data_IF_025310459067
#
_entry.id   IF_025310459067
#
_cell.length_a   1.000
_cell.length_b   1.000
_cell.length_c   1.000
_cell.angle_alpha   90.00
_cell.angle_beta   90.00
_cell.angle_gamma   90.00
#
_symmetry.space_group_name_H-M   'P 1'
#
loop_
_entity.id
_entity.type
_entity.pdbx_description
1 polymer ?
#
# COMPACT_ATOMS: atom_id res chain seq x y z
N UNK A 1 0.47 -5.86 -17.85
CA UNK A 1 -0.45 -6.66 -17.52
C UNK A 1 -0.89 -6.58 -16.45
N UNK A 2 -2.27 -6.24 -15.63
CA UNK A 2 -2.61 -5.24 -14.58
C UNK A 2 -2.15 -6.72 -13.34
N UNK A 3 -1.44 -7.00 -12.37
CA UNK A 3 -1.45 -7.83 -11.42
C UNK A 3 -2.57 -7.72 -10.56
N UNK A 4 -3.08 -8.76 -10.62
CA UNK A 4 -4.01 -8.97 -9.70
C UNK A 4 -3.93 -9.70 -8.76
N UNK A 5 -4.04 -8.94 -7.45
CA UNK A 5 -3.28 -9.58 -6.23
C UNK A 5 -4.50 -10.24 -5.58
N UNK A 6 -4.91 -11.56 -5.24
CA UNK A 6 -5.64 -11.78 -4.52
C UNK A 6 -5.68 -11.32 -3.61
N UNK A 7 -4.90 -11.43 -2.47
CA UNK A 7 -4.95 -10.59 -1.04
C UNK A 7 -5.50 -9.77 -0.92
N UNK A 8 -6.09 -8.27 -1.99
CA UNK A 8 -6.79 -7.41 -2.08
C UNK A 8 -8.15 -7.45 -1.78
N UNK A 9 -8.92 -8.33 -2.40
CA UNK A 9 -9.93 -9.36 -2.66
C UNK A 9 -10.84 -9.40 -1.24
N UNK A 10 -9.55 -10.01 -0.37
CA UNK A 10 -9.86 -10.59 0.87
C UNK A 10 -9.35 -10.00 2.19
N UNK A 11 -9.36 -8.52 1.78
CA UNK A 11 -9.24 -7.22 2.73
C UNK A 11 -10.94 -7.01 2.85
N UNK A 12 -10.72 -6.48 4.14
CA UNK A 12 -11.76 -6.01 4.53
C UNK A 12 -12.04 -4.64 4.06
N UNK A 13 -13.35 -4.05 4.07
CA UNK A 13 -13.65 -2.33 3.66
C UNK A 13 -13.59 -1.22 4.82
N UNK A 14 -12.43 -1.61 5.25
CA UNK A 14 -12.07 -0.67 6.73
C UNK A 14 -10.49 -0.73 6.92
N UNK A 15 -10.30 0.58 7.52
CA UNK A 15 -8.55 1.03 7.46
C UNK A 15 -8.45 -0.01 8.22
N UNK A 16 -6.79 -0.04 7.68
CA UNK A 16 -5.86 -1.59 8.48
C UNK A 16 -5.03 -1.04 9.56
N UNK A 17 -4.79 -1.35 10.24
CA UNK A 17 -3.62 -1.36 11.35
C UNK A 17 -1.70 -1.63 10.60
N UNK A 18 -1.07 -0.81 10.95
CA UNK A 18 0.43 -0.81 10.52
C UNK A 18 1.16 -2.30 10.11
N UNK A 19 0.43 -3.47 11.56
CA UNK A 19 0.59 -4.50 11.93
C UNK A 19 0.02 -5.52 10.74
N UNK A 20 -1.05 -5.10 10.24
CA UNK A 20 -1.94 -5.91 9.22
C UNK A 20 -1.27 -5.91 7.98
N UNK A 21 -1.05 -4.71 7.74
CA UNK A 21 -0.18 -4.38 6.78
C UNK A 21 1.12 -4.86 6.64
N UNK A 22 1.70 -5.00 7.93
CA UNK A 22 2.86 -5.93 7.95
C UNK A 22 2.91 -7.45 7.40
N UNK A 23 1.54 -7.58 7.60
CA UNK A 23 1.26 -9.02 7.24
C UNK A 23 1.01 -9.98 6.16
N UNK A 24 1.10 -8.59 4.61
CA UNK A 24 1.63 -8.84 3.58
C UNK A 24 2.87 -9.32 3.22
N UNK A 25 3.76 -9.10 3.97
CA UNK A 25 5.08 -9.92 3.44
C UNK A 25 5.43 -11.37 3.66
N UNK A 26 4.48 -11.85 4.08
CA UNK A 26 4.17 -13.01 4.15
C UNK A 26 3.45 -13.77 3.58
N UNK A 27 2.71 -13.19 2.35
CA UNK A 27 1.83 -13.76 0.93
C UNK A 27 3.22 -13.72 -0.08
N UNK A 28 2.45 -15.28 -0.67
CA UNK A 28 2.62 -15.62 -1.68
C UNK A 28 3.44 -14.29 -2.86
N UNK A 29 4.65 -14.19 -2.98
CA UNK A 29 4.48 -13.05 -4.40
C UNK A 29 4.98 -11.55 -3.74
N UNK A 30 4.51 -11.51 -2.45
CA UNK A 30 5.02 -10.03 -1.87
C UNK A 30 6.16 -9.84 -1.30
N UNK A 31 7.00 -9.30 -1.59
CA UNK A 31 8.93 -8.99 -0.69
C UNK A 31 8.10 -8.02 0.16
N UNK A 32 7.46 -6.84 0.04
CA UNK A 32 7.79 -5.71 1.13
C UNK A 32 5.95 -5.19 1.14
N UNK A 33 5.95 -4.87 2.07
CA UNK A 33 4.46 -4.07 2.34
C UNK A 33 5.20 -2.89 2.96
N UNK A 34 4.40 -1.27 3.04
CA UNK A 34 4.49 -0.01 3.47
C UNK A 34 2.99 0.33 3.20
N UNK A 35 3.06 1.01 5.24
CA UNK A 35 1.53 1.61 5.37
C UNK A 35 2.36 2.63 4.83
N UNK A 36 1.40 3.33 3.46
CA UNK A 36 1.43 4.90 3.91
C UNK A 36 0.62 5.95 4.84
N UNK A 37 1.49 6.04 5.92
CA UNK A 37 0.87 6.89 6.83
C UNK A 37 0.09 8.11 6.72
N UNK A 38 -1.26 8.10 6.17
CA UNK A 38 -1.88 9.47 6.22
C UNK A 38 -1.91 10.21 7.33
N UNK A 39 -0.48 11.23 7.35
CA UNK A 39 -0.67 12.22 8.59
C UNK A 39 -2.18 12.88 8.88
N UNK A 40 -2.69 12.25 10.24
CA UNK A 40 -3.85 12.72 10.67
C UNK A 40 -3.87 14.07 10.74
N UNK A 41 -4.70 14.78 10.04
CA UNK A 41 -4.24 16.39 10.26
C UNK A 41 -5.80 16.55 11.35
N UNK A 42 -6.24 15.42 11.91
CA UNK A 42 -6.90 16.37 12.99
C UNK A 42 -7.19 14.45 13.89
N UNK A 43 -6.85 14.67 15.08
CA UNK A 43 -7.46 13.77 16.00
C UNK A 43 -6.21 13.96 17.21
N UNK A 44 -7.17 14.93 18.12
CA UNK A 44 -7.18 14.86 19.21
C UNK A 44 -6.99 13.97 20.33
N UNK A 45 -6.12 12.90 20.46
CA UNK A 45 -5.93 11.91 21.04
C UNK A 45 -5.90 10.52 20.55
N UNK A 46 -5.11 9.45 21.15
CA UNK A 46 -5.37 7.79 21.34
C UNK A 46 -6.06 6.92 19.99
N UNK A 47 -6.80 7.48 19.32
CA UNK A 47 -7.03 6.31 17.74
C UNK A 47 -5.48 6.04 17.31
N UNK A 48 -5.66 4.67 17.70
CA UNK A 48 -4.73 3.71 16.95
C UNK A 48 -4.19 4.41 15.12
N UNK A 49 -3.02 4.12 14.68
CA UNK A 49 -3.08 4.62 13.49
C UNK A 49 -3.62 3.38 12.50
N UNK A 50 -4.57 4.33 11.24
CA UNK A 50 -5.23 3.88 10.45
C UNK A 50 -4.69 4.15 8.87
N UNK A 51 -4.41 2.90 8.15
CA UNK A 51 -4.05 3.14 7.28
C UNK A 51 -4.97 2.97 6.01
N UNK A 52 -5.43 3.81 5.23
CA UNK A 52 -6.27 3.81 4.25
C UNK A 52 -5.57 3.20 2.52
N UNK A 53 -4.14 3.46 2.90
CA UNK A 53 -3.28 3.75 1.74
C UNK A 53 -1.91 3.03 2.16
N UNK A 54 -1.74 1.91 1.01
CA UNK A 54 -0.69 0.86 1.33
C UNK A 54 0.19 0.76 0.12
N UNK A 55 1.39 0.53 0.10
CA UNK A 55 2.19 0.12 -1.35
C UNK A 55 2.97 -0.90 -1.17
N UNK A 56 2.47 -1.76 -2.00
CA UNK A 56 2.80 -3.35 -2.14
C UNK A 56 3.79 -3.53 -2.89
N UNK A 57 5.04 -3.66 -2.81
CA UNK A 57 6.48 -4.66 -3.47
C UNK A 57 5.92 -5.61 -3.55
N UNK A 58 5.82 -6.38 -5.08
CA UNK A 58 6.14 -7.81 -5.45
C UNK A 58 7.21 -7.94 -5.86
N UNK A 59 7.41 -9.26 -6.26
CA UNK A 59 9.07 -9.50 -6.85
C UNK A 59 9.38 -8.51 -8.41
N UNK A 60 8.73 -8.07 -9.09
CA UNK A 60 8.91 -7.31 -10.25
C UNK A 60 7.80 -5.58 -10.21
N UNK A 61 7.54 -5.69 -9.44
CA UNK A 61 6.45 -4.43 -9.43
C UNK A 61 6.45 -3.85 -7.99
N UNK A 62 5.82 -2.92 -7.88
CA UNK A 62 5.72 -1.72 -7.35
C UNK A 62 4.25 -1.52 -6.79
N UNK A 63 3.14 -1.25 -6.33
CA UNK A 63 1.63 -1.00 -6.70
C UNK A 63 1.52 0.17 -4.93
N UNK A 64 0.32 0.63 -5.94
CA UNK A 64 -0.37 1.41 -4.68
C UNK A 64 -1.67 1.52 -4.85
N UNK A 65 -2.13 0.93 -3.51
CA UNK A 65 -3.16 0.48 -3.44
C UNK A 65 -3.58 1.17 -2.30
N UNK A 66 -5.05 1.69 -2.57
CA UNK A 66 -5.90 2.60 -1.66
C UNK A 66 -7.15 2.19 -1.64
N UNK A 67 -7.92 2.56 -0.39
CA UNK A 67 -9.15 2.05 0.04
C UNK A 67 -10.33 2.88 -0.40
N UNK A 68 -11.62 2.12 -1.19
CA UNK A 68 -12.56 3.27 -1.56
C UNK A 68 -13.53 2.47 -0.52
N UNK A 69 -14.02 3.29 -0.04
CA UNK A 69 -15.29 3.17 1.11
C UNK A 69 -16.08 2.62 0.13
N UNK A 70 -16.97 1.60 0.34
CA UNK A 70 -18.08 0.73 -0.25
C UNK A 70 -17.58 0.33 -1.79
N UNK A 71 -16.32 0.32 -2.07
CA UNK A 71 -15.61 -0.44 -3.28
C UNK A 71 -14.65 -1.28 -3.00
N UNK A 72 -13.83 -1.61 -1.56
CA UNK A 72 -12.54 -2.09 -0.99
C UNK A 72 -11.38 -1.88 -1.63
N UNK A 73 -10.57 -2.46 -1.75
CA UNK A 73 -8.77 -2.03 -1.62
C UNK A 73 -8.89 -2.31 -3.43
N UNK A 74 -8.16 -0.67 -3.63
CA UNK A 74 -7.91 -0.79 -5.58
C UNK A 74 -6.49 -0.61 -5.75
N UNK A 75 -6.34 -0.88 -6.64
CA UNK A 75 -4.62 -0.17 -7.05
C UNK A 75 -4.72 0.61 -7.98
N UNK A 76 -3.95 1.89 -6.94
CA UNK A 76 -4.58 3.29 -7.99
C UNK A 76 -3.25 3.48 -8.71
N UNK A 77 -1.98 2.92 -8.42
CA UNK A 77 -0.64 3.13 -9.43
C UNK A 77 0.42 2.13 -9.40
N UNK A 78 0.46 1.50 -10.28
CA UNK A 78 1.62 0.85 -10.22
C UNK A 78 2.98 0.93 -11.21
N UNK A 79 4.00 0.60 -10.61
CA UNK A 79 5.27 0.44 -11.64
C UNK A 79 6.50 -0.56 -11.69
N UNK A 80 6.53 -0.90 -12.28
CA UNK A 80 7.53 -2.04 -12.71
C UNK A 80 9.28 -1.65 -11.97
N UNK A 81 9.86 -2.79 -11.98
CA UNK A 81 11.31 -2.60 -11.52
C UNK A 81 12.00 -3.83 -12.13
N UNK A 82 13.07 -3.54 -12.90
CA UNK A 82 13.76 -4.70 -13.41
C UNK A 82 14.72 -5.88 -12.54
N UNK A 83 14.94 -5.03 -11.51
CA UNK A 83 16.33 -5.04 -10.58
C UNK A 83 16.19 -5.00 -9.25
N UNK A 84 16.57 -5.73 -8.57
CA UNK A 84 16.34 -5.89 -6.74
C UNK A 84 16.65 -4.30 -6.41
N UNK A 85 17.85 -3.87 -7.26
CA UNK A 85 18.56 -2.63 -6.25
C UNK A 85 17.57 -1.39 -7.01
N UNK A 86 16.50 -1.28 -7.99
CA UNK A 86 15.73 -0.82 -7.99
C UNK A 86 14.53 -0.60 -7.11
N UNK A 87 14.23 -1.61 -6.46
CA UNK A 87 12.74 -1.83 -5.70
C UNK A 87 12.86 -0.73 -4.50
N UNK A 88 13.51 -0.28 -4.06
CA UNK A 88 13.91 0.43 -3.08
C UNK A 88 13.66 2.20 -3.63
N UNK A 89 14.08 2.59 -4.95
CA UNK A 89 14.30 3.27 -5.74
C UNK A 89 12.48 3.50 -5.99
N UNK A 90 11.67 2.53 -6.63
CA UNK A 90 10.57 2.54 -6.99
C UNK A 90 9.21 2.44 -5.81
N UNK A 91 9.68 1.94 -5.04
CA UNK A 91 9.09 1.95 -3.60
C UNK A 91 8.64 3.44 -3.19
N UNK A 92 10.01 4.78 -3.30
CA UNK A 92 10.16 5.80 -2.98
C UNK A 92 9.35 6.46 -4.13
N UNK A 93 9.45 6.04 -5.34
CA UNK A 93 8.87 7.11 -5.98
C UNK A 93 7.52 6.56 -6.30
N UNK A 94 6.72 5.70 -5.94
CA UNK A 94 5.44 5.58 -5.33
C UNK A 94 4.85 5.91 -4.12
N UNK A 95 5.76 5.97 -3.55
CA UNK A 95 5.24 6.62 -2.11
C UNK A 95 5.33 8.29 -2.79
N UNK A 96 6.02 8.98 -3.16
CA UNK A 96 5.96 10.33 -3.45
C UNK A 96 4.63 10.52 -4.10
N UNK A 97 4.14 9.57 -5.30
CA UNK A 97 2.99 9.46 -6.21
C UNK A 97 2.11 9.73 -5.15
N UNK A 98 1.82 8.63 -3.92
CA UNK A 98 0.89 8.50 -2.66
C UNK A 98 0.43 9.48 -1.87
N UNK A 99 1.96 10.44 -1.68
CA UNK A 99 1.75 11.37 -0.97
C UNK A 99 1.44 12.49 -1.63
N UNK A 100 1.85 13.14 -2.98
CA UNK A 100 1.06 13.91 -4.11
C UNK A 100 -0.43 13.89 -4.14
N UNK A 101 -0.86 12.64 -4.04
CA UNK A 101 -2.46 12.63 -4.10
C UNK A 101 -3.16 12.85 -3.01
N UNK A 102 -2.12 12.94 -1.66
CA UNK A 102 -3.14 13.57 -0.45
C UNK A 102 -3.27 14.68 -0.10
N UNK A 103 -2.01 15.56 -1.37
CA UNK A 103 -2.31 17.02 -1.09
C UNK A 103 -2.85 18.20 -1.33
#
# INVERSE_FOLDING_TARGET
MSIDIPALDLLPDVPLSPDAVGQFESEEGICRAVPVEIKSTNSTGFEPPHVDDIILATQREVLYVTRSPGNGWEIEHSEEYEVEDQLTDTIESVTEVAEHQLS
#
